data_IF_913491217788
#
_entry.id   IF_913491217788
#
_cell.length_a   1.000
_cell.length_b   1.000
_cell.length_c   1.000
_cell.angle_alpha   90.00
_cell.angle_beta   90.00
_cell.angle_gamma   90.00
#
_symmetry.space_group_name_H-M   'P 1'
#
loop_
_entity.id
_entity.type
_entity.pdbx_description
1 polymer ?
#
# COMPACT_ATOMS: atom_id res chain seq x y z
N UNK A 1 -1.03 -14.95 14.28
CA UNK A 1 -1.59 -13.61 13.63
C UNK A 1 -0.46 -12.66 13.58
N UNK A 2 -0.48 -11.73 12.45
CA UNK A 2 1.12 -10.68 13.17
C UNK A 2 0.37 -9.42 12.48
N UNK A 3 0.92 -8.53 13.38
CA UNK A 3 0.03 -7.02 12.67
C UNK A 3 1.32 -6.41 12.12
N UNK A 4 0.34 -5.27 10.86
CA UNK A 4 1.62 -4.76 9.96
C UNK A 4 1.16 -3.22 10.51
N UNK A 5 1.67 -2.14 10.17
CA UNK A 5 1.54 -1.12 10.57
C UNK A 5 1.89 0.01 9.53
N UNK A 6 1.04 0.66 8.88
CA UNK A 6 1.69 1.74 7.99
C UNK A 6 1.39 3.02 8.21
N UNK A 7 2.44 3.66 8.01
CA UNK A 7 2.69 5.29 7.70
C UNK A 7 2.80 5.30 6.46
N UNK A 8 2.74 7.30 6.19
CA UNK A 8 2.86 8.23 5.45
C UNK A 8 4.64 8.41 5.42
N UNK A 9 4.87 8.42 6.30
CA UNK A 9 6.62 9.52 6.78
C UNK A 9 6.98 8.65 7.54
N UNK A 10 8.44 8.66 7.96
CA UNK A 10 9.28 7.83 8.93
C UNK A 10 9.18 8.32 10.07
N UNK A 11 8.98 9.70 10.36
CA UNK A 11 8.94 10.78 11.33
C UNK A 11 7.90 10.24 11.88
N UNK A 12 5.99 9.20 11.45
CA UNK A 12 5.55 8.79 12.23
C UNK A 12 5.76 8.08 12.80
N UNK A 13 6.93 6.98 12.48
CA UNK A 13 6.95 6.00 13.19
C UNK A 13 7.47 6.02 14.75
N UNK A 14 7.04 5.19 15.65
CA UNK A 14 7.07 5.79 17.12
C UNK A 14 8.34 4.61 17.79
N UNK A 15 9.00 5.84 18.61
CA UNK A 15 10.35 5.23 18.96
C UNK A 15 10.71 3.79 19.66
N UNK A 16 8.95 3.70 20.36
CA UNK A 16 8.51 2.68 21.21
C UNK A 16 6.77 2.37 20.69
N UNK A 17 6.82 1.01 21.31
CA UNK A 17 5.49 0.18 21.06
C UNK A 17 5.35 -0.37 19.60
N UNK A 18 6.21 -0.84 18.77
CA UNK A 18 6.36 -1.46 18.28
C UNK A 18 6.47 -3.26 18.08
N UNK A 19 6.04 -3.23 19.54
CA UNK A 19 5.75 -4.97 19.95
C UNK A 19 5.51 -5.47 18.89
N UNK A 20 4.84 -6.79 18.32
CA UNK A 20 3.77 -7.80 17.92
C UNK A 20 3.53 -6.46 16.43
N UNK A 21 4.39 -5.51 16.16
CA UNK A 21 4.71 -5.32 14.48
C UNK A 21 5.29 -6.15 13.75
N UNK A 22 5.34 -7.47 12.80
CA UNK A 22 5.65 -7.81 11.85
C UNK A 22 6.72 -6.92 11.10
N UNK A 23 5.85 -5.68 10.49
CA UNK A 23 6.19 -5.17 9.14
C UNK A 23 5.73 -3.68 9.43
N UNK A 24 6.92 -2.76 9.07
CA UNK A 24 6.09 -1.53 8.86
C UNK A 24 5.99 -1.32 7.13
N UNK A 25 5.05 -0.61 6.93
CA UNK A 25 4.50 -0.23 5.52
C UNK A 25 4.90 1.26 5.40
N UNK A 26 5.63 2.03 4.37
CA UNK A 26 6.39 3.10 3.80
C UNK A 26 6.32 3.29 2.85
N UNK A 27 5.77 4.24 1.88
CA UNK A 27 5.75 4.57 0.77
C UNK A 27 7.62 4.91 0.47
N UNK A 28 7.58 3.88 -1.29
CA UNK A 28 8.83 3.83 -1.85
C UNK A 28 9.74 5.16 -1.82
N UNK A 29 8.58 6.23 -1.83
CA UNK A 29 9.71 7.65 -1.61
C UNK A 29 10.20 8.15 -0.57
N UNK A 30 10.14 7.10 0.81
CA UNK A 30 10.46 7.59 2.12
C UNK A 30 11.90 6.78 2.05
N UNK A 31 11.65 5.60 1.48
CA UNK A 31 13.10 4.24 1.43
C UNK A 31 14.72 4.96 1.76
N UNK A 32 14.76 6.80 1.13
CA UNK A 32 16.06 7.12 1.94
C UNK A 32 16.47 7.48 3.13
N UNK A 33 14.61 7.38 4.07
CA UNK A 33 14.54 7.85 5.50
C UNK A 33 14.79 6.89 6.26
N UNK A 34 14.66 5.38 5.92
CA UNK A 34 14.65 4.49 6.81
C UNK A 34 15.69 3.98 7.33
N UNK A 35 16.04 3.83 8.36
CA UNK A 35 17.20 3.67 9.32
C UNK A 35 17.69 2.58 8.71
N UNK A 36 19.19 2.17 8.58
CA UNK A 36 19.45 0.38 8.34
C UNK A 36 18.58 -0.67 8.83
N UNK A 37 18.66 -0.44 10.13
CA UNK A 37 18.43 -1.53 11.05
C UNK A 37 16.84 -1.70 10.65
N UNK A 38 16.03 -0.62 10.27
CA UNK A 38 14.80 -1.12 9.92
C UNK A 38 14.14 -1.40 8.82
N UNK A 39 15.35 -1.66 8.17
CA UNK A 39 14.77 -1.85 6.22
C UNK A 39 14.56 -3.43 6.45
N UNK A 40 14.92 -4.21 6.83
CA UNK A 40 14.27 -5.96 7.01
C UNK A 40 13.06 -5.86 7.64
N UNK A 41 12.74 -4.82 8.24
CA UNK A 41 11.15 -5.16 8.62
C UNK A 41 10.23 -3.83 7.81
N UNK A 42 10.77 -3.36 6.89
CA UNK A 42 9.84 -2.42 6.00
C UNK A 42 9.81 -3.16 4.98
N UNK A 43 8.48 -2.59 4.37
CA UNK A 43 7.69 -3.47 2.76
C UNK A 43 7.17 -1.75 2.34
N UNK A 44 7.99 -1.65 1.32
CA UNK A 44 8.17 -0.33 0.67
C UNK A 44 6.86 -0.69 -0.23
N UNK A 45 5.29 0.40 0.27
CA UNK A 45 4.44 0.63 -0.65
C UNK A 45 4.54 1.26 -2.06
N UNK A 46 4.14 1.13 -3.39
CA UNK A 46 4.11 1.58 -4.59
C UNK A 46 2.81 2.28 -4.81
N UNK A 47 3.54 3.27 -5.62
CA UNK A 47 2.32 4.58 -5.84
C UNK A 47 1.34 3.23 -6.64
N UNK A 48 -0.02 3.81 -6.00
CA UNK A 48 -1.41 2.91 -6.60
C UNK A 48 -1.93 3.38 -7.83
N UNK A 49 -1.31 4.54 -8.07
CA UNK A 49 -1.93 5.19 -9.25
C UNK A 49 -0.39 5.63 -10.33
N UNK A 50 0.26 5.41 -11.73
CA UNK A 50 1.37 6.01 -12.04
C UNK A 50 1.05 6.20 -13.52
N UNK A 51 1.93 7.04 -13.80
CA UNK A 51 1.48 7.86 -14.78
C UNK A 51 2.65 8.57 -15.71
N UNK A 52 3.20 8.54 -17.09
CA UNK A 52 4.40 9.15 -17.34
C UNK A 52 5.81 8.67 -16.38
N UNK A 53 6.28 9.66 -16.21
CA UNK A 53 7.45 10.40 -15.35
C UNK A 53 7.63 9.30 -14.15
N UNK A 54 6.37 9.39 -13.30
CA UNK A 54 5.77 8.54 -11.95
C UNK A 54 6.73 6.98 -12.31
N UNK A 55 5.93 6.21 -13.35
CA UNK A 55 6.25 5.01 -13.73
C UNK A 55 7.85 4.99 -13.88
N UNK A 56 8.10 6.11 -14.58
CA UNK A 56 10.10 5.70 -14.70
C UNK A 56 10.38 5.67 -13.17
N UNK A 57 9.99 6.93 -12.54
CA UNK A 57 10.60 7.05 -11.17
C UNK A 57 10.42 5.92 -10.26
N UNK A 58 9.48 5.30 -10.08
CA UNK A 58 9.02 4.51 -9.23
C UNK A 58 10.30 3.14 -9.96
N UNK A 59 10.53 2.95 -11.27
CA UNK A 59 11.06 1.78 -11.53
C UNK A 59 12.64 1.93 -10.95
N UNK A 60 13.30 3.18 -10.93
CA UNK A 60 14.42 3.82 -10.42
C UNK A 60 14.44 3.67 -8.99
N UNK A 61 13.63 3.79 -8.58
CA UNK A 61 13.61 3.38 -6.45
C UNK A 61 13.61 2.16 -6.33
N UNK A 62 12.94 1.18 -7.35
CA UNK A 62 12.81 -0.12 -7.48
C UNK A 62 14.15 -0.44 -7.23
N UNK A 63 14.89 -0.42 -8.54
CA UNK A 63 16.33 -0.54 -9.16
C UNK A 63 17.30 -0.41 -7.85
N UNK A 64 17.15 1.00 -7.16
CA UNK A 64 18.11 1.51 -5.90
C UNK A 64 17.93 0.49 -4.77
N UNK A 65 16.80 -0.12 -4.72
CA UNK A 65 16.19 -0.54 -3.36
C UNK A 65 16.51 -1.65 -2.78
N UNK A 66 16.01 -2.52 -4.26
CA UNK A 66 15.98 -3.93 -4.26
C UNK A 66 16.99 -4.58 -3.67
N UNK A 67 18.34 -4.54 -3.57
CA UNK A 67 20.06 -4.96 -2.49
C UNK A 67 20.16 -3.63 -1.34
N UNK A 68 19.64 -3.05 -1.19
CA UNK A 68 19.58 -2.27 0.02
C UNK A 68 18.73 -2.83 1.56
N UNK A 69 18.62 -4.21 1.23
CA UNK A 69 18.22 -5.05 2.82
C UNK A 69 16.78 -5.07 3.36
N UNK A 70 15.83 -3.74 2.60
CA UNK A 70 14.00 -4.18 2.57
C UNK A 70 13.49 -5.59 2.62
N UNK A 71 12.58 -5.50 3.30
CA UNK A 71 12.23 -6.79 3.26
C UNK A 71 10.80 -7.38 2.12
N UNK A 72 10.81 -6.15 1.50
CA UNK A 72 10.11 -6.86 0.11
C UNK A 72 9.44 -5.59 -0.12
N UNK A 73 8.50 -5.43 -1.10
CA UNK A 73 7.14 -4.50 -1.62
C UNK A 73 5.82 -4.74 -1.77
N UNK A 74 5.26 -3.57 -1.23
CA UNK A 74 3.27 -3.55 -1.35
C UNK A 74 3.33 -3.39 -2.19
N UNK A 75 2.54 -4.59 -3.40
CA UNK A 75 2.15 -3.91 -4.46
C UNK A 75 0.40 -3.90 -4.78
N UNK A 76 -0.04 -2.93 -4.80
CA UNK A 76 -1.26 -2.37 -5.33
C UNK A 76 -2.19 -2.81 -6.48
N UNK A 77 -1.09 -2.77 -7.80
CA UNK A 77 -1.73 -2.71 -8.83
C UNK A 77 -1.24 -4.12 -9.60
N UNK A 78 -1.38 -4.33 -11.28
CA UNK A 78 -0.80 -5.39 -11.95
C UNK A 78 -0.06 -4.61 -12.72
N UNK A 79 0.51 -3.86 -12.81
CA UNK A 79 1.81 -2.79 -13.48
C UNK A 79 2.93 -3.10 -11.91
N UNK A 80 2.86 -2.99 -10.68
CA UNK A 80 3.45 -3.73 -9.76
C UNK A 80 4.07 -5.09 -10.21
N UNK A 81 3.33 -5.72 -10.25
CA UNK A 81 3.86 -6.99 -10.68
C UNK A 81 4.72 -7.61 -11.48
N UNK A 82 4.29 -6.62 -12.47
CA UNK A 82 5.77 -6.54 -13.97
C UNK A 82 7.23 -5.82 -13.33
N UNK A 83 6.47 -5.27 -12.43
CA UNK A 83 8.51 -4.24 -11.95
C UNK A 83 9.06 -4.56 -10.71
N UNK A 84 8.22 -5.63 -10.55
CA UNK A 84 9.17 -6.37 -8.80
C UNK A 84 9.19 -8.05 -9.45
N UNK A 85 9.28 -7.91 -10.51
CA UNK A 85 8.79 -9.51 -10.90
C UNK A 85 10.25 -10.38 -10.33
N UNK A 86 10.38 -11.05 -9.80
CA UNK A 86 11.64 -12.16 -9.30
C UNK A 86 12.11 -11.04 -7.61
N UNK A 87 11.73 -10.12 -7.43
CA UNK A 87 11.34 -9.55 -5.88
C UNK A 87 10.36 -10.27 -4.77
N UNK A 88 10.50 -9.69 -3.63
CA UNK A 88 9.61 -9.97 -2.99
C UNK A 88 8.50 -8.85 -2.49
N UNK A 89 7.44 -9.88 -2.42
CA UNK A 89 6.28 -9.19 -3.05
C UNK A 89 4.96 -9.48 -1.83
N UNK A 90 3.75 -8.17 -1.81
CA UNK A 90 3.07 -9.24 -0.65
C UNK A 90 1.90 -7.87 -1.32
N UNK A 91 0.56 -8.06 -1.17
CA UNK A 91 -0.44 -7.60 -1.73
C UNK A 91 -1.36 -6.90 -0.78
N UNK A 92 -1.24 -5.06 -1.50
CA UNK A 92 -2.30 -4.31 -0.47
C UNK A 92 -3.51 -3.84 -1.20
N UNK A 93 -3.80 -3.20 -0.22
CA UNK A 93 -5.38 -2.93 -0.57
C UNK A 93 -5.65 -2.40 -2.20
N UNK A 94 -5.13 -2.03 -2.83
CA UNK A 94 -5.28 -1.50 -4.38
C UNK A 94 -5.73 -2.83 -5.33
N UNK A 95 -5.17 -3.95 -4.86
CA UNK A 95 -5.54 -5.08 -5.49
C UNK A 95 -6.61 -5.20 -5.16
N UNK A 96 -7.44 -4.70 -4.76
CA UNK A 96 -9.40 -5.49 -4.70
C UNK A 96 -9.67 -6.43 -4.38
N UNK A 97 -8.81 -7.56 -3.91
CA UNK A 97 -9.24 -8.92 -3.52
C UNK A 97 -10.70 -9.21 -2.99
N UNK A 98 -11.54 -9.40 -2.81
CA UNK A 98 -12.85 -9.69 -2.70
C UNK A 98 -13.40 -11.47 -2.71
N UNK A 99 -12.55 -12.47 -3.36
CA UNK A 99 -13.68 -13.58 -3.23
C UNK A 99 -11.63 -14.24 -3.69
N UNK A 100 -12.24 -15.57 -3.41
CA UNK A 100 -10.87 -16.86 -3.38
C UNK A 100 -10.38 -17.12 -4.57
N UNK A 101 -10.96 -16.32 -5.88
CA UNK A 101 -10.41 -16.65 -7.36
C UNK A 101 -9.55 -15.42 -7.73
N UNK A 102 -9.83 -14.14 -7.44
CA UNK A 102 -8.59 -12.93 -7.38
C UNK A 102 -7.61 -13.22 -5.98
N UNK A 103 -7.73 -13.89 -5.16
CA UNK A 103 -6.02 -13.95 -4.10
C UNK A 103 -5.86 -14.96 -4.86
N UNK A 104 -6.63 -16.26 -5.30
CA UNK A 104 -5.39 -17.29 -5.90
C UNK A 104 -4.95 -17.00 -7.16
N UNK A 105 -5.10 -15.98 -7.91
CA UNK A 105 -4.31 -15.68 -8.92
C UNK A 105 -3.29 -14.72 -8.52
N UNK A 106 -3.50 -13.73 -7.53
CA UNK A 106 -1.89 -13.24 -7.38
C UNK A 106 -1.26 -14.10 -6.12
N UNK A 107 -1.70 -14.81 -5.25
CA UNK A 107 -0.57 -16.10 -4.77
C UNK A 107 -0.11 -16.42 -5.64
N UNK A 108 -0.45 -17.65 -6.85
CA UNK A 108 0.29 -17.82 -8.04
C UNK A 108 1.17 -16.92 -8.37
N UNK A 109 1.20 -15.63 -8.95
CA UNK A 109 1.70 -14.52 -9.34
C UNK A 109 3.16 -14.23 -8.43
N UNK A 110 2.99 -14.91 -7.25
CA UNK A 110 4.54 -14.59 -6.43
C UNK A 110 4.08 -14.00 -5.10
N UNK A 111 3.02 -13.43 -5.23
CA UNK A 111 2.65 -12.32 -3.27
C UNK A 111 2.44 -13.61 -2.09
N UNK A 112 3.72 -13.12 -1.46
CA UNK A 112 3.66 -13.60 -0.35
C UNK A 112 2.91 -13.43 0.95
N UNK A 113 1.49 -12.36 0.84
CA UNK A 113 0.43 -12.36 1.65
C UNK A 113 -0.19 -11.44 0.93
N UNK A 114 -1.47 -11.47 1.26
CA UNK A 114 -2.76 -10.91 0.37
C UNK A 114 -3.53 -9.63 1.20
N UNK A 115 -3.61 -8.46 1.40
CA UNK A 115 -4.94 -7.89 2.15
C UNK A 115 -6.19 -7.79 1.15
N UNK A 116 -7.06 -8.60 2.00
CA UNK A 116 -8.56 -8.69 1.74
C UNK A 116 -9.04 -7.12 1.59
N UNK A 117 -10.05 -6.95 0.87
CA UNK A 117 -11.10 -5.92 0.61
C UNK A 117 -11.51 -5.60 1.78
N UNK A 118 -12.07 -4.58 2.18
CA UNK A 118 -13.04 -4.11 4.08
C UNK A 118 -14.37 -3.88 3.10
N UNK A 119 -14.44 -4.50 1.97
CA UNK A 119 -16.06 -4.53 1.62
C UNK A 119 -16.50 -6.30 1.40
N UNK A 120 -15.33 -7.17 1.63
CA UNK A 120 -16.04 -8.67 2.00
C UNK A 120 -16.43 -8.33 3.58
N UNK A 121 -17.58 -9.13 3.44
CA UNK A 121 -18.50 -9.69 4.89
C UNK A 121 -17.59 -10.59 5.83
N UNK A 122 -17.40 -10.79 6.94
CA UNK A 122 -17.02 -10.83 8.06
C UNK A 122 -17.07 -12.76 8.16
N UNK A 123 -18.26 -12.90 7.46
CA UNK A 123 -18.61 -14.49 7.22
C UNK A 123 -17.91 -14.94 6.14
N UNK A 124 -17.50 -14.18 5.14
CA UNK A 124 -17.11 -14.61 3.83
C UNK A 124 -15.26 -14.40 3.94
N UNK A 125 -14.87 -13.70 4.74
CA UNK A 125 -13.57 -13.78 4.78
C UNK A 125 -13.30 -15.09 4.67
N UNK A 126 -13.19 -15.52 5.91
CA UNK A 126 -12.93 -17.23 6.18
C UNK A 126 -12.52 -18.05 4.60
N UNK A 127 -13.55 -17.95 3.48
CA UNK A 127 -13.59 -18.83 2.46
C UNK A 127 -12.72 -18.00 1.81
N UNK A 128 -12.12 -17.30 1.49
CA UNK A 128 -10.89 -16.66 0.95
C UNK A 128 -9.40 -17.61 1.16
N UNK A 129 -9.10 -18.46 1.22
CA UNK A 129 -8.08 -19.35 1.38
C UNK A 129 -6.93 -19.81 0.20
N UNK A 130 -6.34 -18.77 -0.70
CA UNK A 130 -5.33 -19.07 -1.71
C UNK A 130 -4.20 -19.87 -0.98
N UNK A 131 -3.82 -20.70 -1.91
CA UNK A 131 -2.71 -21.43 -1.85
C UNK A 131 -1.39 -21.24 -2.94
N UNK A 132 -0.32 -21.57 -2.96
CA UNK A 132 1.25 -21.54 -3.74
C UNK A 132 1.58 -22.67 -3.60
N UNK A 133 2.05 -23.75 -4.45
CA UNK A 133 2.34 -25.11 -4.34
C UNK A 133 2.20 -25.99 -2.97
N UNK A 134 1.33 -25.86 -2.57
CA UNK A 134 0.14 -26.57 -2.00
C UNK A 134 0.50 -26.15 -0.49
N UNK A 135 0.79 -24.56 0.06
CA UNK A 135 1.29 -23.95 1.06
C UNK A 135 -0.02 -23.25 1.25
N UNK A 136 -0.62 -23.17 2.34
CA UNK A 136 -1.48 -21.72 2.37
C UNK A 136 -0.26 -20.34 1.91
N UNK A 137 -1.60 -19.34 1.55
CA UNK A 137 -0.90 -17.81 1.25
C UNK A 137 -1.41 -17.06 2.50
N UNK A 138 -1.05 -16.44 3.69
CA UNK A 138 -1.62 -15.70 4.61
C UNK A 138 -2.40 -14.29 3.89
N UNK A 139 -3.47 -14.23 4.48
CA UNK A 139 -4.40 -12.73 4.13
C UNK A 139 -4.43 -11.95 5.63
N UNK A 140 -4.87 -10.94 5.31
CA UNK A 140 -5.07 -9.99 6.30
C UNK A 140 -6.26 -9.31 6.15
N UNK A 141 -6.51 -8.56 7.33
CA UNK A 141 -7.67 -7.31 6.86
C UNK A 141 -7.01 -6.16 7.52
N UNK A 142 -7.80 -5.22 7.22
CA UNK A 142 -7.46 -3.81 7.60
C UNK A 142 -8.09 -3.56 8.84
N UNK A 143 -7.94 -3.84 9.87
CA UNK A 143 -8.58 -3.52 11.27
C UNK A 143 -8.94 -1.85 12.12
N UNK A 144 -7.47 -0.97 11.40
CA UNK A 144 -7.73 0.08 11.77
C UNK A 144 -7.22 1.70 10.80
N UNK A 145 -7.84 2.19 10.41
CA UNK A 145 -7.16 3.29 9.19
C UNK A 145 -8.13 4.00 8.75
N UNK A 146 -7.72 5.33 8.09
CA UNK A 146 -8.38 5.93 7.16
C UNK A 146 -8.57 5.41 5.70
N UNK A 147 -9.63 4.77 5.52
CA UNK A 147 -9.48 3.80 3.79
C UNK A 147 -9.82 5.08 2.68
N UNK A 148 -8.59 5.22 1.74
CA UNK A 148 -9.03 5.82 0.65
C UNK A 148 -9.91 5.67 -0.34
N UNK A 149 -11.20 6.56 -0.40
CA UNK A 149 -12.21 6.12 -1.12
C UNK A 149 -12.49 6.27 -2.84
N UNK A 150 -11.34 7.33 -3.30
CA UNK A 150 -11.07 7.51 -4.36
C UNK A 150 -9.78 8.31 -4.31
N UNK A 151 -9.11 8.05 -5.57
CA UNK A 151 -7.91 8.77 -6.10
C UNK A 151 -8.43 9.31 -7.52
N UNK A 152 -7.82 10.40 -7.51
CA UNK A 152 -8.43 11.51 -8.64
C UNK A 152 -6.58 11.87 -9.51
N UNK A 153 -6.96 11.65 -10.51
CA UNK A 153 -5.77 12.41 -11.62
C UNK A 153 -5.46 14.05 -11.18
N UNK A 154 -6.51 14.60 -11.76
CA UNK A 154 -6.58 15.85 -11.33
C UNK A 154 -7.20 16.06 -9.94
N UNK A 155 -6.31 17.34 -9.17
CA UNK A 155 -6.85 17.76 -7.68
C UNK A 155 -8.17 18.35 -7.58
N UNK A 156 -8.87 18.11 -6.64
CA UNK A 156 -10.44 18.23 -7.08
C UNK A 156 -9.91 20.06 -5.81
N UNK A 157 -9.41 20.76 -5.31
CA UNK A 157 -8.83 21.75 -5.08
C UNK A 157 -8.64 22.55 -5.93
N UNK A 158 -7.76 22.36 -6.80
CA UNK A 158 -7.05 23.55 -8.18
C UNK A 158 -8.20 24.30 -8.64
N UNK A 159 -9.39 24.51 -8.35
CA UNK A 159 -10.88 25.77 -8.75
C UNK A 159 -10.41 26.62 -7.34
N UNK A 160 -9.93 26.16 -6.07
CA UNK A 160 -9.76 26.97 -5.10
C UNK A 160 -8.69 27.58 -4.69
N UNK A 161 -7.61 26.56 -4.69
CA UNK A 161 -6.11 27.15 -4.53
C UNK A 161 -5.16 26.44 -5.62
N UNK A 162 -4.27 27.53 -6.16
CA UNK A 162 -3.17 26.96 -6.68
C UNK A 162 -2.20 26.03 -6.15
N UNK A 163 -1.22 25.34 -6.72
CA UNK A 163 -0.29 24.48 -6.11
C UNK A 163 0.84 24.56 -5.64
N UNK A 164 1.20 26.25 -5.77
CA UNK A 164 2.14 27.30 -4.94
C UNK A 164 1.82 27.60 -3.35
N UNK A 165 0.68 27.46 -3.43
CA UNK A 165 0.08 28.49 -2.30
C UNK A 165 -0.66 27.57 -1.31
N UNK A 166 -1.42 25.97 -2.01
CA UNK A 166 -1.46 24.70 -1.22
C UNK A 166 -0.84 23.97 -0.34
N UNK A 167 -1.38 23.75 0.96
CA UNK A 167 -0.95 23.24 2.13
C UNK A 167 -0.89 21.68 1.71
N UNK A 168 -1.28 21.40 0.74
CA UNK A 168 -1.76 19.70 -0.04
C UNK A 168 -2.66 19.22 0.62
N UNK A 169 -3.58 19.45 1.21
CA UNK A 169 -4.64 19.13 2.15
C UNK A 169 -6.04 19.96 2.03
N UNK A 170 -6.70 19.32 2.18
CA UNK A 170 -8.65 19.49 2.12
C UNK A 170 -9.59 18.76 2.26
N UNK A 171 -10.67 19.52 2.35
CA UNK A 171 -12.05 18.81 2.61
C UNK A 171 -13.06 18.58 1.66
N UNK A 172 -13.62 17.70 1.00
CA UNK A 172 -14.85 17.69 -0.15
C UNK A 172 -16.43 17.33 0.72
N UNK A 173 -16.83 18.30 0.65
CA UNK A 173 -18.28 17.94 1.24
C UNK A 173 -19.18 17.15 0.21
N UNK A 174 -19.87 16.61 0.68
CA UNK A 174 -21.22 15.78 -0.28
C UNK A 174 -22.45 16.38 -0.23
N UNK A 175 -23.22 16.07 -0.69
CA UNK A 175 -24.55 16.94 -0.68
C UNK A 175 -25.26 16.32 1.07
N UNK A 176 -25.00 15.78 1.33
CA UNK A 176 -25.41 14.82 2.99
C UNK A 176 -24.28 15.86 4.08
N UNK A 177 -23.58 16.80 3.54
CA UNK A 177 -23.19 17.77 4.71
C UNK A 177 -22.10 16.56 5.09
N UNK A 178 -21.53 15.12 4.42
CA UNK A 178 -20.38 14.69 4.70
C UNK A 178 -18.55 14.92 4.71
N UNK A 179 -18.23 14.94 5.12
CA UNK A 179 -16.75 15.30 5.28
C UNK A 179 -15.56 14.70 4.63
N UNK A 180 -15.00 14.59 3.47
CA UNK A 180 -13.91 13.21 3.16
C UNK A 180 -12.79 14.43 2.80
N UNK A 181 -11.70 14.24 3.76
CA UNK A 181 -10.05 14.48 3.97
C UNK A 181 -9.50 14.14 2.27
N UNK A 182 -9.05 15.35 1.97
CA UNK A 182 -8.53 15.65 0.62
C UNK A 182 -6.86 15.59 1.06
N UNK A 183 -6.24 14.61 0.42
CA UNK A 183 -4.63 14.41 0.84
C UNK A 183 -3.73 14.66 -0.65
N UNK A 184 -3.11 15.42 -1.07
CA UNK A 184 -2.00 15.27 -2.06
C UNK A 184 -1.20 14.57 -2.14
N UNK A 185 -0.81 13.67 -3.32
CA UNK A 185 0.16 12.60 -3.17
C UNK A 185 1.18 12.93 -3.94
N UNK A 186 1.39 14.35 -4.38
CA UNK A 186 2.43 15.11 -4.92
C UNK A 186 3.66 15.66 -3.78
#
# INVERSE_FOLDING_TARGET
>A
RTLRARFERWEQVPERALDGVEYLILPIAQADRVPREWRAKTLLELPRVMFGALEQDTARRIAATQDAGFAGYEVSNIAHLRLCRGLPMTGGFGLNITNNVAAQFYAEQGLSSLLILPEVKDSDIASIAPTRNGKPVPTGVMIYGHMPLMLTRACPLQNIHDCAHCDKTGVLTDRKAKKFPVRCGL
#
